data_IF_014266054970
#
_entry.id   IF_014266054970
#
_cell.length_a   1.000
_cell.length_b   1.000
_cell.length_c   1.000
_cell.angle_alpha   90.00
_cell.angle_beta   90.00
_cell.angle_gamma   90.00
#
_symmetry.space_group_name_H-M   'P 1'
#
loop_
_entity.id
_entity.type
_entity.pdbx_description
1 polymer ?
#
# COMPACT_ATOMS: atom_id res chain seq x y z
N UNK A 1 4.94 -11.69 -10.45
CA UNK A 1 6.64 -11.19 -10.74
C UNK A 1 7.79 -11.10 -9.76
N UNK A 2 7.26 -10.90 -8.78
CA UNK A 2 8.27 -10.80 -7.52
C UNK A 2 8.36 -11.91 -7.30
N UNK A 3 7.66 -13.26 -6.94
CA UNK A 3 7.53 -14.77 -7.12
C UNK A 3 8.95 -14.65 -8.23
N UNK A 4 9.25 -14.41 -9.49
CA UNK A 4 10.11 -15.40 -10.30
C UNK A 4 11.68 -14.41 -9.99
N UNK A 5 11.93 -13.21 -9.36
CA UNK A 5 12.68 -12.85 -8.99
C UNK A 5 13.49 -13.35 -7.91
N UNK A 6 13.11 -13.47 -6.66
CA UNK A 6 13.25 -13.71 -5.77
C UNK A 6 13.39 -15.31 -5.16
N UNK A 7 14.08 -16.29 -3.81
CA UNK A 7 14.22 -17.33 -4.21
C UNK A 7 13.24 -17.27 -3.10
N UNK A 8 12.61 -16.88 -2.00
CA UNK A 8 11.52 -17.02 -0.99
C UNK A 8 10.79 -15.68 -0.74
N UNK A 9 9.66 -15.79 -1.32
CA UNK A 9 8.40 -14.85 -1.08
C UNK A 9 7.53 -15.12 -0.36
N UNK A 10 6.77 -14.16 0.91
CA UNK A 10 5.99 -14.06 1.44
C UNK A 10 5.19 -13.26 1.07
N UNK A 11 3.82 -13.16 0.46
CA UNK A 11 2.63 -12.57 0.24
C UNK A 11 1.91 -12.53 0.90
N UNK A 12 0.96 -10.83 2.03
CA UNK A 12 0.38 -10.80 2.78
C UNK A 12 -0.71 -9.75 1.84
N UNK A 13 -1.71 -10.18 2.22
CA UNK A 13 -2.97 -9.63 1.75
C UNK A 13 -3.60 -9.06 2.73
N UNK A 14 -3.75 -7.62 2.81
CA UNK A 14 -4.62 -6.92 3.64
C UNK A 14 -6.11 -6.28 2.87
N UNK A 15 -7.09 -6.37 3.46
CA UNK A 15 -8.41 -5.95 2.89
C UNK A 15 -8.94 -4.78 4.10
N UNK A 16 -9.21 -3.29 3.38
CA UNK A 16 -9.81 -2.60 4.48
C UNK A 16 -10.93 -2.47 3.82
N UNK A 17 -12.10 -2.20 5.08
CA UNK A 17 -12.89 -1.30 4.77
C UNK A 17 -13.48 -0.78 6.09
N UNK A 18 -14.94 -0.99 6.86
CA UNK A 18 -14.82 -0.10 8.04
C UNK A 18 -13.52 -0.52 8.90
N UNK A 19 -13.16 -1.40 9.59
CA UNK A 19 -12.02 -2.47 9.88
C UNK A 19 -10.99 -3.46 8.69
N UNK A 20 -9.94 -3.30 9.13
CA UNK A 20 -9.00 -4.12 8.42
C UNK A 20 -8.95 -5.74 8.74
N UNK A 21 -8.47 -6.08 7.79
CA UNK A 21 -7.87 -7.88 8.23
C UNK A 21 -7.19 -8.33 7.49
N UNK A 22 -6.57 -9.36 8.05
CA UNK A 22 -5.71 -10.43 6.99
C UNK A 22 -6.57 -10.87 5.70
N UNK A 23 -6.24 -11.58 4.81
CA UNK A 23 -7.00 -12.57 4.00
C UNK A 23 -6.62 -13.05 3.11
N UNK A 24 -6.49 -14.16 2.41
CA UNK A 24 -6.36 -15.08 1.80
C UNK A 24 -6.21 -14.15 0.06
N UNK A 25 -5.07 -14.64 -0.96
CA UNK A 25 -5.85 -14.23 -2.34
C UNK A 25 -6.97 -14.19 -2.71
N UNK A 26 -7.48 -15.22 -2.53
CA UNK A 26 -9.06 -15.30 -3.66
C UNK A 26 -10.04 -14.49 -2.57
N UNK A 27 -10.21 -14.49 -1.57
CA UNK A 27 -10.66 -13.11 -0.71
C UNK A 27 -10.48 -11.72 -1.27
N UNK A 28 -9.11 -11.74 -1.58
CA UNK A 28 -8.72 -9.93 -1.59
C UNK A 28 -8.90 -9.67 -2.48
N UNK A 29 -9.24 -10.85 -3.71
CA UNK A 29 -9.55 -10.08 -5.27
C UNK A 29 -11.23 -10.37 -5.26
N UNK A 30 -12.05 -11.06 -5.06
CA UNK A 30 -13.09 -11.41 -5.24
C UNK A 30 -14.18 -11.16 -4.25
N UNK A 31 -13.84 -10.83 -3.04
CA UNK A 31 -14.75 -10.36 -2.30
C UNK A 31 -15.26 -9.01 -2.42
N UNK A 32 -16.61 -8.88 -2.33
CA UNK A 32 -16.93 -7.82 -2.62
C UNK A 32 -17.75 -6.68 -1.37
N UNK A 33 -17.38 -5.70 -0.82
CA UNK A 33 -17.87 -4.95 0.55
C UNK A 33 -18.02 -3.54 0.24
N UNK A 34 -19.21 -2.88 0.38
CA UNK A 34 -19.64 -1.45 0.42
C UNK A 34 -19.60 -0.73 1.53
N UNK A 35 -19.12 -0.03 2.21
CA UNK A 35 -19.72 1.04 2.97
C UNK A 35 -17.71 2.33 3.29
N UNK A 36 -17.91 2.52 4.23
CA UNK A 36 -16.59 3.63 4.36
C UNK A 36 -15.27 2.63 4.97
N UNK A 37 -14.67 3.60 4.99
CA UNK A 37 -13.19 3.07 4.60
C UNK A 37 -12.41 3.93 5.66
N UNK A 38 -12.26 3.57 6.98
CA UNK A 38 -10.66 4.07 7.78
C UNK A 38 -9.74 3.67 7.56
N UNK A 39 -8.45 4.32 6.14
CA UNK A 39 -7.65 3.49 5.46
C UNK A 39 -6.37 3.24 6.74
N UNK A 40 -6.36 4.37 8.22
CA UNK A 40 -5.27 4.15 9.04
C UNK A 40 -5.39 2.49 9.70
N UNK A 41 -6.31 2.05 9.63
CA UNK A 41 -7.01 0.49 10.19
C UNK A 41 -5.57 -0.54 9.13
N UNK A 42 -5.92 -0.30 8.24
CA UNK A 42 -4.99 -1.14 7.73
C UNK A 42 -3.43 -1.09 7.77
N UNK A 43 -2.70 0.09 7.96
CA UNK A 43 -1.90 0.49 7.66
C UNK A 43 -1.16 0.06 9.16
N UNK A 44 -2.06 0.42 10.50
CA UNK A 44 -1.65 -0.32 11.59
C UNK A 44 -1.76 -1.82 11.45
N UNK A 45 -2.40 -2.58 11.03
CA UNK A 45 -2.38 -3.70 10.74
C UNK A 45 -1.24 -4.29 9.86
N UNK A 46 -0.92 -3.71 9.04
CA UNK A 46 0.10 -3.99 8.09
C UNK A 46 1.49 -3.95 8.86
N UNK A 47 1.32 -3.11 10.28
CA UNK A 47 2.99 -2.46 10.72
C UNK A 47 3.01 -3.58 11.86
N UNK A 48 1.84 -3.62 12.81
CA UNK A 48 1.57 -5.17 13.43
C UNK A 48 2.18 -6.30 12.58
N UNK A 49 2.10 -7.16 11.60
CA UNK A 49 2.56 -7.80 10.84
C UNK A 49 3.61 -8.00 10.44
N UNK A 50 4.46 -6.51 10.05
CA UNK A 50 5.71 -6.66 9.90
C UNK A 50 6.26 -6.69 11.05
N UNK A 51 5.92 -6.32 12.46
CA UNK A 51 6.93 -6.11 13.50
C UNK A 51 7.01 -8.16 13.82
N UNK A 52 5.74 -8.55 13.81
CA UNK A 52 5.85 -10.02 14.71
C UNK A 52 6.20 -11.23 13.18
N UNK A 53 6.02 -10.66 12.18
CA UNK A 53 6.26 -11.69 10.84
C UNK A 53 7.56 -11.61 10.26
N UNK A 54 7.85 -10.36 10.25
CA UNK A 54 9.16 -10.02 8.95
C UNK A 54 10.17 -8.72 9.35
N UNK A 55 10.49 -9.47 10.61
CA UNK A 55 11.98 -8.34 10.80
C UNK A 55 12.91 -8.02 9.73
N UNK A 56 12.85 -6.60 9.94
CA UNK A 56 14.02 -5.95 9.12
C UNK A 56 14.66 -6.32 8.89
N UNK A 57 16.01 -7.17 9.49
CA UNK A 57 17.25 -7.73 9.29
C UNK A 57 17.39 -8.87 9.05
N UNK A 58 15.85 -9.78 8.50
CA UNK A 58 15.67 -10.88 7.43
C UNK A 58 15.24 -10.38 6.60
N UNK A 59 14.28 -9.58 6.54
CA UNK A 59 13.27 -9.54 5.26
C UNK A 59 13.39 -8.49 4.47
N UNK A 60 13.61 -8.27 3.09
CA UNK A 60 13.27 -6.97 2.58
C UNK A 60 11.85 -6.86 2.07
N UNK A 61 11.43 -5.74 3.02
CA UNK A 61 9.99 -5.51 2.61
C UNK A 61 9.20 -4.46 1.82
N UNK A 62 8.42 -4.74 0.67
CA UNK A 62 7.54 -3.97 -0.10
C UNK A 62 6.32 -3.90 0.29
N UNK A 63 5.87 -2.64 0.04
CA UNK A 63 4.04 -2.26 0.12
C UNK A 63 3.38 -2.23 -1.13
N UNK A 64 2.40 -1.94 -1.49
CA UNK A 64 1.65 -1.88 -2.06
C UNK A 64 -0.28 -1.43 -1.75
N UNK A 65 -0.31 -0.81 -2.01
CA UNK A 65 -1.97 -0.05 -1.63
C UNK A 65 -2.46 0.39 -2.64
N UNK A 66 -3.66 -0.17 -2.98
CA UNK A 66 -4.69 0.03 -4.19
C UNK A 66 -6.11 1.04 -3.20
N UNK A 67 -6.57 1.87 -3.77
CA UNK A 67 -7.77 2.71 -2.89
C UNK A 67 -8.37 3.13 -3.84
N UNK A 68 -9.58 3.56 -4.01
CA UNK A 68 -10.32 4.88 -4.49
C UNK A 68 -10.05 6.29 -4.25
N UNK A 69 -8.71 6.51 -2.92
CA UNK A 69 -8.79 7.44 -2.74
C UNK A 69 -9.46 8.24 -1.38
N UNK A 70 -10.61 7.74 -1.12
CA UNK A 70 -11.94 8.30 -0.30
C UNK A 70 -11.53 7.56 1.32
N UNK A 71 -11.07 8.37 1.89
CA UNK A 71 -10.97 8.20 3.71
C UNK A 71 -11.36 9.59 4.29
N UNK A 72 -12.22 9.66 5.84
CA UNK A 72 -12.09 10.56 6.36
C UNK A 72 -10.88 11.33 6.51
N UNK A 73 -11.19 12.63 6.16
CA UNK A 73 -10.59 13.91 6.37
C UNK A 73 -9.97 13.78 7.92
N UNK A 74 -10.11 13.43 8.88
CA UNK A 74 -9.51 13.14 10.37
C UNK A 74 -8.88 12.27 9.99
N UNK A 75 -8.94 10.94 9.54
CA UNK A 75 -7.76 10.08 9.09
C UNK A 75 -6.54 10.04 8.19
N UNK A 76 -7.19 10.61 7.60
CA UNK A 76 -5.96 10.89 6.25
C UNK A 76 -4.12 11.31 6.76
N UNK A 77 -4.54 12.15 7.75
CA UNK A 77 -3.34 12.66 7.99
C UNK A 77 -2.64 11.56 9.30
N UNK A 78 -3.71 10.95 10.01
CA UNK A 78 -3.08 9.67 10.52
C UNK A 78 -2.32 8.40 10.07
N UNK A 79 -2.99 8.38 8.54
CA UNK A 79 -2.31 7.75 7.74
C UNK A 79 -1.15 7.76 7.19
N UNK A 80 -0.61 9.41 7.10
CA UNK A 80 0.44 10.10 6.30
C UNK A 80 1.49 9.68 7.89
N UNK A 81 1.00 9.84 8.88
CA UNK A 81 1.96 9.79 10.28
C UNK A 81 2.64 8.14 10.22
N UNK A 82 1.53 7.79 9.87
CA UNK A 82 2.15 6.35 10.16
C UNK A 82 2.80 5.63 9.40
N UNK A 83 3.09 6.42 8.15
CA UNK A 83 3.62 5.86 6.98
C UNK A 83 4.92 6.26 7.22
N UNK A 84 4.83 7.97 7.38
CA UNK A 84 6.36 8.22 7.46
C UNK A 84 7.06 7.77 9.09
N UNK A 85 6.58 7.48 10.10
CA UNK A 85 6.64 7.21 11.44
C UNK A 85 7.37 5.42 11.44
N UNK A 86 6.06 4.84 11.09
CA UNK A 86 6.26 3.78 11.77
C UNK A 86 6.32 2.65 10.41
N UNK A 87 6.25 2.48 9.18
CA UNK A 87 6.53 2.09 8.29
C UNK A 87 7.40 2.34 6.50
N UNK A 88 7.92 3.30 6.56
CA UNK A 88 8.31 3.80 5.45
C UNK A 88 10.39 3.52 5.94
N UNK A 89 10.01 3.92 7.24
CA UNK A 89 11.67 3.59 7.43
C UNK A 89 12.17 2.13 7.43
N UNK A 90 11.35 1.29 7.60
CA UNK A 90 10.92 0.03 7.48
C UNK A 90 11.06 -1.00 6.53
N UNK A 91 11.05 -0.03 5.43
CA UNK A 91 10.61 -0.67 3.89
C UNK A 91 11.89 -0.34 2.71
N UNK A 92 11.64 -1.21 1.78
CA UNK A 92 12.36 -0.81 0.69
C UNK A 92 11.83 -0.10 -0.33
N UNK A 93 10.55 -0.27 -0.57
CA UNK A 93 9.70 0.31 -1.28
C UNK A 93 8.27 0.21 -0.89
N UNK A 94 7.27 1.47 -1.02
CA UNK A 94 5.71 1.64 -0.93
C UNK A 94 5.14 2.26 -2.10
N UNK A 95 4.28 1.43 -2.61
CA UNK A 95 3.41 2.06 -4.04
C UNK A 95 2.47 2.58 -3.73
N UNK A 96 1.37 3.54 -3.77
CA UNK A 96 0.21 4.14 -3.42
C UNK A 96 -0.32 4.46 -5.08
N UNK A 97 -1.39 3.39 -5.24
CA UNK A 97 -2.31 3.49 -6.39
C UNK A 97 -3.33 3.93 -5.97
N UNK A 98 -4.10 4.72 -7.02
CA UNK A 98 -5.45 5.15 -6.52
C UNK A 98 -6.11 5.66 -7.56
N UNK A 99 -7.18 4.54 -7.50
CA UNK A 99 -8.30 4.33 -8.84
C UNK A 99 -9.28 4.95 -8.61
N UNK A 100 -9.41 6.44 -9.48
CA UNK A 100 -10.09 7.40 -9.75
C UNK A 100 -10.32 7.29 -11.17
N UNK A 101 -11.56 7.86 -11.66
CA UNK A 101 -11.46 8.62 -13.33
C UNK A 101 -11.97 10.47 -12.72
N UNK A 102 -11.33 10.65 -11.77
CA UNK A 102 -11.91 11.97 -11.43
C UNK A 102 -10.87 12.70 -10.53
N UNK A 103 -10.83 13.96 -9.77
CA UNK A 103 -10.18 14.39 -9.54
C UNK A 103 -8.91 13.52 -7.98
N UNK A 104 -7.98 14.04 -7.70
CA UNK A 104 -7.95 13.18 -6.03
C UNK A 104 -8.48 13.59 -5.04
N UNK A 105 -8.51 12.16 -4.36
CA UNK A 105 -9.07 12.21 -3.06
C UNK A 105 -7.99 12.71 -1.87
N UNK A 106 -8.31 13.14 -0.87
CA UNK A 106 -8.04 13.55 0.69
C UNK A 106 -6.55 12.44 0.82
N UNK A 107 -6.66 11.33 0.53
CA UNK A 107 -5.85 10.50 0.99
C UNK A 107 -4.14 10.85 -0.17
N UNK A 108 -4.44 11.14 -1.24
CA UNK A 108 -3.26 11.34 -2.44
C UNK A 108 -2.70 12.80 -1.76
N UNK A 109 -3.15 13.88 -0.93
CA UNK A 109 -2.50 14.99 -1.02
C UNK A 109 -1.66 15.06 0.59
N UNK A 110 -2.45 13.64 1.48
CA UNK A 110 -1.73 13.65 2.54
C UNK A 110 -0.24 12.45 1.76
N UNK A 111 -0.37 11.61 0.90
CA UNK A 111 0.55 10.77 0.28
C UNK A 111 1.49 11.68 -0.17
N UNK A 112 1.12 13.19 -0.59
CA UNK A 112 2.24 13.69 -1.53
C UNK A 112 3.47 14.02 -0.49
N UNK A 113 2.73 14.11 0.92
CA UNK A 113 4.21 14.48 2.03
C UNK A 113 5.05 13.26 2.44
N UNK A 114 4.52 12.09 2.40
CA UNK A 114 5.17 10.78 2.42
C UNK A 114 6.15 10.95 1.03
N UNK A 115 5.96 10.93 -0.34
CA UNK A 115 6.32 10.71 -0.88
C UNK A 115 8.04 12.18 -1.04
N UNK A 116 7.73 13.46 -0.67
CA UNK A 116 8.52 14.36 -0.28
C UNK A 116 9.50 13.96 0.78
N UNK A 117 9.21 13.23 1.34
CA UNK A 117 9.79 12.89 3.13
C UNK A 117 10.93 11.41 2.21
N UNK A 118 9.82 10.36 1.32
CA UNK A 118 10.91 9.27 0.92
C UNK A 118 10.73 8.76 -0.87
N UNK A 119 11.58 10.46 -1.04
CA UNK A 119 11.34 10.10 -2.53
C UNK A 119 11.71 9.02 -3.30
N UNK A 120 13.24 8.52 -2.61
CA UNK A 120 13.68 6.82 -3.53
C UNK A 120 12.88 5.90 -2.95
N UNK A 121 11.52 5.74 -2.25
CA UNK A 121 10.85 5.11 -1.98
C UNK A 121 9.78 4.73 -1.83
N UNK A 122 8.90 5.87 -2.15
CA UNK A 122 7.38 5.89 -1.84
C UNK A 122 7.52 6.60 -3.27
N UNK A 123 6.37 6.02 -4.06
CA UNK A 123 5.87 6.29 -5.05
C UNK A 123 4.03 6.13 -4.87
N UNK A 124 3.74 7.34 -6.05
CA UNK A 124 2.10 7.40 -6.15
C UNK A 124 1.56 7.08 -7.71
N UNK A 125 0.71 6.75 -7.93
CA UNK A 125 0.21 6.85 -9.12
C UNK A 125 -1.59 6.95 -9.51
N UNK A 126 -2.21 7.27 -10.16
CA UNK A 126 -3.15 7.77 -10.56
C UNK A 126 -4.10 6.77 -11.74
N UNK A 127 -4.60 5.80 -11.65
CA UNK A 127 -5.46 4.86 -12.54
C UNK A 127 -6.92 5.35 -12.26
N UNK A 128 -7.55 4.96 -13.61
CA UNK A 128 -9.03 5.23 -14.08
C UNK A 128 -9.52 4.01 -13.94
N UNK A 129 -9.26 2.27 -14.02
CA UNK A 129 -9.68 1.60 -13.91
C UNK A 129 -8.49 0.37 -13.08
N UNK A 130 -9.38 -0.38 -12.22
CA UNK A 130 -8.81 -1.31 -11.82
C UNK A 130 -7.76 -2.42 -12.39
N UNK A 131 -8.53 -2.36 -13.20
CA UNK A 131 -7.74 -3.48 -14.71
C UNK A 131 -6.24 -2.87 -14.76
N UNK A 132 -5.95 -2.01 -14.52
CA UNK A 132 -4.23 -1.49 -15.04
C UNK A 132 -3.46 -1.58 -13.09
N UNK A 133 -4.32 -2.46 -12.61
CA UNK A 133 -3.32 -2.10 -11.54
C UNK A 133 -1.95 -3.33 -11.50
N UNK A 134 -2.13 -4.45 -12.25
CA UNK A 134 -1.05 -5.25 -12.44
C UNK A 134 -0.09 -4.81 -13.38
N UNK A 135 -0.18 -4.28 -14.34
CA UNK A 135 0.46 -3.06 -15.33
C UNK A 135 1.20 -2.37 -14.55
N UNK A 136 0.59 -1.23 -14.00
CA UNK A 136 1.56 -0.12 -12.87
C UNK A 136 2.16 -0.94 -12.05
N UNK A 137 1.70 -2.03 -10.93
CA UNK A 137 2.90 -2.50 -10.02
C UNK A 137 3.72 -3.06 -10.59
N UNK A 138 3.58 -3.94 -11.45
CA UNK A 138 4.93 -4.69 -12.34
C UNK A 138 6.03 -4.05 -12.92
N UNK A 139 5.36 -2.39 -13.07
CA UNK A 139 6.56 -1.51 -13.97
C UNK A 139 7.21 -0.96 -12.45
N UNK A 140 6.40 -0.78 -11.66
CA UNK A 140 7.29 0.51 -10.63
C UNK A 140 8.06 -0.75 -9.76
N UNK A 141 7.45 -1.82 -9.77
CA UNK A 141 8.36 -2.86 -8.69
C UNK A 141 9.79 -3.39 -9.83
N UNK A 142 9.29 -3.11 -10.97
CA UNK A 142 10.45 -3.56 -12.15
C UNK A 142 11.62 -2.08 -12.11
N UNK A 143 11.43 -1.37 -12.16
CA UNK A 143 12.36 -0.34 -11.94
C UNK A 143 12.73 -0.43 -10.55
N UNK A 144 12.28 -0.81 -9.80
CA UNK A 144 13.04 -0.69 -8.04
C UNK A 144 14.10 -1.97 -8.15
N UNK A 145 13.65 -2.80 -9.02
CA UNK A 145 14.32 -4.18 -8.94
C UNK A 145 15.74 -4.46 -9.33
N UNK A 146 15.61 -3.19 -10.68
CA UNK A 146 17.05 -3.18 -11.44
C UNK A 146 18.06 -2.29 -11.67
N UNK A 147 17.57 -1.46 -10.32
CA UNK A 147 18.21 -0.02 -9.73
C UNK A 147 19.06 -0.99 -8.29
#
# INVERSE_FOLDING_TARGET
FLKRNYKKIDVVFIRHHTSAKEVDEQEFFYSQETGGTIVSSALKLMQEIMAERYPVNEWNIYGAQASDGDNWNDDSPVCRDILINQIMPFMQYFTYVEITPREHQALWYEYEQVSETFPSSFAQQQLVSAADIYPVFRELFQRRMVT
#
